data_IF_702280876663
#
_entry.id   IF_702280876663
#
_cell.length_a   1.000
_cell.length_b   1.000
_cell.length_c   1.000
_cell.angle_alpha   90.00
_cell.angle_beta   90.00
_cell.angle_gamma   90.00
#
_symmetry.space_group_name_H-M   'P 1'
#
loop_
_entity.id
_entity.type
_entity.pdbx_description
1 polymer ?
#
# COMPACT_ATOMS: atom_id res chain seq x y z
N UNK A 1 18.41 21.82 19.84
CA UNK A 1 18.73 20.60 20.17
C UNK A 1 20.03 20.79 19.36
N UNK A 2 21.00 19.81 20.17
CA UNK A 2 22.46 19.48 19.34
C UNK A 2 22.48 19.06 18.04
N UNK A 3 23.20 19.08 17.26
CA UNK A 3 23.12 18.24 15.85
C UNK A 3 23.53 16.81 15.98
N UNK A 4 23.99 16.05 17.10
CA UNK A 4 23.82 14.95 17.46
C UNK A 4 22.37 14.75 17.44
N UNK A 5 21.62 14.87 18.36
CA UNK A 5 20.04 14.83 18.59
C UNK A 5 18.99 14.87 17.26
N UNK A 6 19.18 15.75 16.76
CA UNK A 6 18.77 16.17 14.86
C UNK A 6 19.27 14.89 14.15
N UNK A 7 20.49 14.02 14.27
CA UNK A 7 20.81 12.88 13.59
C UNK A 7 19.72 11.89 14.31
N UNK A 8 20.02 11.34 15.53
CA UNK A 8 19.15 10.58 16.22
C UNK A 8 17.50 10.54 15.45
N UNK A 9 17.07 11.78 15.45
CA UNK A 9 15.27 12.02 15.45
C UNK A 9 15.46 11.80 13.75
N UNK A 10 16.31 12.17 13.19
CA UNK A 10 16.53 11.60 11.56
C UNK A 10 16.99 10.28 11.29
N UNK A 11 17.39 9.55 12.08
CA UNK A 11 17.43 7.84 11.50
C UNK A 11 15.79 7.46 12.02
N UNK A 12 15.67 7.57 13.42
CA UNK A 12 14.30 7.34 13.81
C UNK A 12 13.14 7.17 12.89
N UNK A 13 13.25 8.30 12.28
CA UNK A 13 12.61 8.46 11.34
C UNK A 13 12.43 8.19 9.88
N UNK A 14 13.54 7.77 9.59
CA UNK A 14 14.06 6.96 8.34
C UNK A 14 13.58 5.37 8.55
N UNK A 15 13.98 4.98 9.34
CA UNK A 15 13.07 3.62 10.16
C UNK A 15 11.58 3.67 10.20
N UNK A 16 11.30 4.24 10.75
CA UNK A 16 9.60 4.03 10.81
C UNK A 16 9.07 4.26 9.41
N UNK A 17 9.33 5.32 8.52
CA UNK A 17 9.40 5.12 6.87
C UNK A 17 9.81 4.08 6.06
N UNK A 18 10.75 3.39 6.36
CA UNK A 18 10.97 2.14 5.54
C UNK A 18 10.06 1.10 5.73
N UNK A 19 10.07 0.90 7.23
CA UNK A 19 8.62 -0.03 7.72
C UNK A 19 7.37 0.36 7.15
N UNK A 20 6.62 1.42 7.09
CA UNK A 20 5.68 2.01 6.54
C UNK A 20 5.55 1.64 4.76
N UNK A 21 6.69 2.46 4.04
CA UNK A 21 6.81 1.62 2.42
C UNK A 21 6.73 0.35 1.99
N UNK A 22 7.58 -0.19 2.62
CA UNK A 22 7.57 -1.90 3.10
C UNK A 22 6.28 -2.55 2.60
N UNK A 23 5.35 -1.91 4.28
CA UNK A 23 4.30 -2.57 4.30
C UNK A 23 3.17 -2.10 3.06
N UNK A 24 3.68 -1.20 2.07
CA UNK A 24 3.14 -0.18 1.39
C UNK A 24 1.41 0.13 1.58
N UNK A 25 1.62 1.51 2.75
CA UNK A 25 0.60 2.05 3.16
C UNK A 25 1.18 3.30 3.83
N UNK A 26 -0.09 4.58 3.14
CA UNK A 26 -0.04 5.71 3.45
C UNK A 26 0.34 6.01 4.57
N UNK A 27 0.91 7.31 5.07
CA UNK A 27 0.85 7.94 6.45
C UNK A 27 -0.71 8.08 6.59
N UNK A 28 -1.47 8.45 6.28
CA UNK A 28 -2.53 8.25 6.53
C UNK A 28 -3.20 6.90 7.14
N UNK A 29 -3.03 6.15 6.73
CA UNK A 29 -3.11 4.52 7.02
C UNK A 29 -2.36 4.60 8.23
N UNK A 30 -1.10 4.27 8.22
CA UNK A 30 -0.76 4.23 9.58
C UNK A 30 -0.98 5.22 10.87
N UNK A 31 -0.99 6.53 10.77
CA UNK A 31 -1.61 7.12 11.46
C UNK A 31 -2.92 6.41 11.96
N UNK A 32 -3.90 6.22 11.11
CA UNK A 32 -5.23 5.51 11.41
C UNK A 32 -5.22 3.90 12.20
N UNK A 33 -4.10 3.09 11.67
CA UNK A 33 -3.73 2.20 12.79
C UNK A 33 -3.25 2.06 14.14
N UNK A 34 -2.47 3.31 14.27
CA UNK A 34 -1.84 3.65 15.31
C UNK A 34 -2.66 4.36 16.22
N UNK A 35 -4.04 4.94 16.05
CA UNK A 35 -4.64 6.06 16.27
C UNK A 35 -3.84 6.76 16.80
N UNK A 36 -2.68 7.45 15.31
CA UNK A 36 -2.46 8.51 15.99
C UNK A 36 -2.42 9.70 14.91
N UNK A 37 -2.59 11.38 14.88
CA UNK A 37 -2.73 11.92 14.01
C UNK A 37 -1.47 11.82 12.53
N UNK A 38 -2.26 12.20 11.36
CA UNK A 38 -1.13 12.21 10.39
C UNK A 38 -0.25 12.85 9.95
N UNK A 39 -0.37 14.31 10.99
CA UNK A 39 0.56 15.29 11.03
C UNK A 39 1.83 14.98 11.74
N UNK A 40 1.31 14.04 12.78
CA UNK A 40 2.59 13.36 13.81
C UNK A 40 3.16 12.28 13.07
N UNK A 41 2.69 11.43 12.56
CA UNK A 41 3.17 10.55 12.33
C UNK A 41 4.44 11.29 10.59
N UNK A 42 4.09 12.29 9.97
CA UNK A 42 4.93 13.35 8.61
C UNK A 42 5.90 13.65 9.99
N UNK A 43 5.52 14.44 11.25
CA UNK A 43 6.84 15.14 11.61
C UNK A 43 7.97 14.21 12.05
N UNK A 44 6.86 12.57 13.17
CA UNK A 44 8.37 11.76 12.97
C UNK A 44 8.85 11.31 11.98
N UNK A 45 8.69 10.84 10.67
CA UNK A 45 9.21 10.77 10.09
C UNK A 45 10.19 11.55 8.98
N UNK A 46 10.22 13.20 9.45
CA UNK A 46 11.21 14.22 8.93
C UNK A 46 12.29 14.26 10.21
N UNK A 47 11.89 13.53 11.22
CA UNK A 47 12.47 13.91 12.15
C UNK A 47 12.70 15.32 13.47
N UNK A 48 11.41 15.70 12.65
CA UNK A 48 10.82 17.07 13.23
C UNK A 48 10.44 16.72 14.65
N UNK A 49 10.04 15.80 15.55
CA UNK A 49 9.55 15.94 17.01
C UNK A 49 9.89 15.22 17.32
N UNK A 50 10.34 14.62 18.95
CA UNK A 50 11.02 14.03 19.87
C UNK A 50 9.44 13.25 20.14
N UNK A 51 9.60 11.68 20.06
CA UNK A 51 8.64 10.47 19.72
C UNK A 51 8.76 9.84 21.32
N UNK A 52 7.64 10.22 21.94
CA UNK A 52 7.51 9.79 23.33
C UNK A 52 7.74 7.74 23.30
N UNK A 53 8.15 7.12 24.26
CA UNK A 53 8.35 5.99 24.34
C UNK A 53 7.17 4.91 24.09
N UNK A 54 5.51 5.85 24.55
CA UNK A 54 4.21 5.01 24.36
C UNK A 54 3.79 5.11 22.99
N UNK A 55 4.32 6.65 22.24
CA UNK A 55 3.81 6.47 20.62
C UNK A 55 4.97 5.26 19.91
N UNK A 56 6.71 5.17 20.13
CA UNK A 56 7.38 4.27 19.77
C UNK A 56 6.83 2.60 19.81
N UNK A 57 6.11 2.45 21.15
CA UNK A 57 5.87 0.81 21.13
C UNK A 57 4.63 1.14 20.40
N UNK A 58 3.42 2.07 20.22
CA UNK A 58 2.19 1.84 19.46
C UNK A 58 2.31 1.96 18.23
N UNK A 59 3.71 2.11 17.33
CA UNK A 59 4.07 2.25 15.71
C UNK A 59 4.68 0.86 15.78
N UNK A 60 5.46 0.07 16.70
CA UNK A 60 6.23 -1.02 16.57
C UNK A 60 5.04 -2.07 16.74
N UNK A 61 4.37 -1.99 17.43
CA UNK A 61 3.08 -3.02 17.72
C UNK A 61 2.18 -2.84 16.55
N UNK A 62 2.34 -1.97 15.66
CA UNK A 62 1.73 -2.00 14.71
C UNK A 62 2.28 -3.01 13.50
N UNK A 63 3.53 -2.48 13.69
CA UNK A 63 3.98 -3.58 12.93
C UNK A 63 4.92 -4.94 13.16
N UNK A 64 4.02 -5.51 14.44
CA UNK A 64 4.65 -6.46 15.04
C UNK A 64 6.17 -6.72 15.30
N UNK A 65 6.76 -5.78 15.73
CA UNK A 65 8.00 -5.28 16.24
C UNK A 65 7.76 -4.88 17.33
N UNK A 66 9.18 -5.24 18.16
CA UNK A 66 9.47 -4.23 19.42
C UNK A 66 9.86 -2.79 19.04
N UNK A 67 9.96 -1.81 20.29
CA UNK A 67 9.90 -0.74 19.92
C UNK A 67 11.67 -0.28 19.69
N UNK A 68 12.54 -1.45 20.57
CA UNK A 68 14.05 -1.20 20.18
C UNK A 68 14.03 -1.44 19.32
N UNK A 69 13.71 -3.06 18.25
CA UNK A 69 13.77 -3.42 17.07
C UNK A 69 13.22 -2.59 15.46
N UNK A 70 11.96 -1.04 16.43
CA UNK A 70 12.25 -0.98 15.65
C UNK A 70 12.90 0.85 15.17
N UNK A 71 13.70 1.27 16.72
CA UNK A 71 14.62 1.78 16.20
C UNK A 71 16.18 1.65 16.07
N UNK A 72 16.27 0.04 16.24
CA UNK A 72 17.58 -0.63 15.83
C UNK A 72 18.20 -0.58 14.24
N UNK A 73 18.92 0.11 14.15
CA UNK A 73 19.14 -0.38 12.51
C UNK A 73 19.49 -1.05 12.12
N UNK A 74 20.29 -1.79 12.37
CA UNK A 74 20.43 -3.32 12.51
C UNK A 74 19.64 -4.03 11.98
N UNK A 75 17.98 -3.99 12.52
CA UNK A 75 17.04 -4.82 12.82
C UNK A 75 16.81 -5.11 11.27
N UNK A 76 16.34 -6.44 10.85
CA UNK A 76 16.29 -6.19 9.13
C UNK A 76 14.63 -5.79 9.55
N UNK A 77 14.31 -5.13 7.98
CA UNK A 77 13.27 -4.83 7.81
C UNK A 77 12.32 -6.64 7.04
N UNK A 78 10.98 -6.46 8.12
CA UNK A 78 10.37 -7.77 7.49
C UNK A 78 10.05 -7.93 6.30
N UNK A 79 9.57 -8.84 5.15
CA UNK A 79 9.19 -8.36 3.98
C UNK A 79 7.97 -8.14 4.42
N UNK A 80 6.93 -7.57 3.01
CA UNK A 80 5.75 -6.77 2.91
C UNK A 80 4.79 -7.47 3.76
N UNK A 81 5.05 -8.66 3.26
CA UNK A 81 3.73 -10.54 3.41
C UNK A 81 3.44 -9.99 4.75
N UNK A 82 4.85 -10.32 5.77
CA UNK A 82 4.66 -10.34 6.97
C UNK A 82 4.39 -8.97 7.97
N UNK A 83 4.32 -8.04 7.02
CA UNK A 83 3.72 -6.81 7.71
C UNK A 83 3.03 -6.68 7.41
N UNK A 84 2.28 -7.22 6.65
CA UNK A 84 0.69 -6.64 6.25
C UNK A 84 0.09 -7.78 7.11
N UNK A 85 0.59 -9.30 7.61
CA UNK A 85 -0.42 -9.81 8.35
C UNK A 85 -0.37 -9.22 9.81
N UNK A 86 1.18 -8.94 10.70
CA UNK A 86 1.16 -7.77 11.43
C UNK A 86 -0.15 -6.76 11.71
N UNK A 87 -0.28 -6.11 10.94
CA UNK A 87 -1.17 -4.73 11.34
C UNK A 87 -2.55 -5.11 10.71
N UNK A 88 -2.59 -6.62 9.82
CA UNK A 88 -3.92 -6.88 10.47
C UNK A 88 -4.32 -7.32 11.68
N UNK A 89 -3.58 -8.37 12.13
CA UNK A 89 -3.31 -8.97 13.21
C UNK A 89 -3.92 -7.72 14.28
N UNK A 90 -2.82 -6.91 14.77
CA UNK A 90 -3.11 -5.16 15.50
C UNK A 90 -4.23 -4.83 15.34
N UNK A 91 -5.33 -4.44 13.93
CA UNK A 91 -5.94 -3.71 13.83
C UNK A 91 -7.27 -4.94 14.50
N UNK A 92 -7.37 -5.83 14.22
CA UNK A 92 -8.30 -6.68 14.42
C UNK A 92 -8.41 -7.02 15.99
N UNK A 93 -7.22 -7.51 16.71
CA UNK A 93 -6.67 -7.06 18.11
C UNK A 93 -7.60 -5.95 19.04
N UNK A 94 -7.42 -4.84 18.27
CA UNK A 94 -7.59 -3.96 18.75
C UNK A 94 -9.32 -3.14 18.27
N UNK A 95 -10.15 -4.37 17.75
CA UNK A 95 -11.35 -3.82 17.21
C UNK A 95 -11.50 -2.69 16.68
N UNK A 96 -10.51 -1.96 15.86
CA UNK A 96 -10.63 -0.67 15.01
C UNK A 96 -11.40 -1.52 13.97
N UNK A 97 -12.92 -0.74 13.54
CA UNK A 97 -12.91 -0.84 12.62
C UNK A 97 -12.84 -0.83 11.12
N UNK A 98 -12.77 -1.98 10.79
CA UNK A 98 -12.10 -2.26 9.29
C UNK A 98 -13.14 -1.47 7.90
N UNK A 99 -14.21 -0.94 8.36
CA UNK A 99 -14.95 -0.13 7.93
C UNK A 99 -14.36 1.67 7.28
N UNK A 100 -13.43 1.72 8.31
CA UNK A 100 -13.10 3.29 8.23
C UNK A 100 -11.36 2.64 7.85
N UNK A 101 -11.22 1.56 7.08
CA UNK A 101 -10.05 1.34 6.80
C UNK A 101 -10.14 1.34 5.14
N UNK A 102 -11.31 0.84 4.82
CA UNK A 102 -11.68 0.26 3.77
C UNK A 102 -11.59 2.51 2.95
N UNK A 103 -12.12 3.41 3.33
CA UNK A 103 -11.98 4.76 3.56
C UNK A 103 -10.61 4.93 3.21
N UNK A 104 -9.07 4.46 4.01
CA UNK A 104 -8.14 4.75 4.17
C UNK A 104 -7.14 4.20 3.70
N UNK A 105 -7.18 2.68 2.92
CA UNK A 105 -6.23 2.15 2.33
C UNK A 105 -6.68 2.58 0.98
N UNK A 106 -5.78 3.09 0.07
CA UNK A 106 -6.01 3.41 -1.63
C UNK A 106 -6.66 2.28 -2.21
N UNK A 107 -7.59 3.18 -2.56
CA UNK A 107 -8.71 1.85 -3.37
C UNK A 107 -8.79 2.27 -4.77
N UNK A 108 -7.71 0.69 -4.52
CA UNK A 108 -7.02 0.11 -5.85
C UNK A 108 -8.48 -0.38 -6.99
N UNK A 109 -9.92 -0.87 -6.12
CA UNK A 109 -10.53 -1.27 -7.08
C UNK A 109 -11.20 0.24 -8.08
N UNK A 110 -11.76 1.02 -7.59
CA UNK A 110 -12.56 2.09 -8.01
C UNK A 110 -11.59 2.65 -9.55
N UNK A 111 -10.23 3.09 -9.33
CA UNK A 111 -9.73 3.36 -10.42
C UNK A 111 -9.85 2.54 -11.61
N UNK A 112 -9.51 0.67 -11.06
CA UNK A 112 -9.71 -0.08 -12.04
C UNK A 112 -11.32 0.06 -12.43
N UNK A 113 -12.51 0.19 -12.31
CA UNK A 113 -13.49 0.65 -12.38
C UNK A 113 -13.61 1.36 -13.58
N UNK A 114 -13.11 2.50 -13.38
CA UNK A 114 -13.00 3.76 -13.96
C UNK A 114 -12.21 3.41 -15.01
N UNK A 115 -10.65 2.81 -15.45
CA UNK A 115 -10.04 2.30 -16.41
C UNK A 115 -10.45 1.68 -16.95
N UNK A 116 -11.74 0.53 -16.83
CA UNK A 116 -12.46 -0.03 -17.56
C UNK A 116 -13.60 0.29 -18.52
N UNK A 117 -14.04 1.43 -17.97
CA UNK A 117 -14.92 2.53 -18.38
C UNK A 117 -14.30 2.95 -19.24
N UNK A 118 -13.61 3.78 -19.16
CA UNK A 118 -12.40 5.09 -20.12
C UNK A 118 -11.76 4.72 -21.30
N UNK A 119 -12.11 3.82 -21.89
CA UNK A 119 -11.27 2.83 -22.96
C UNK A 119 -9.81 2.59 -22.90
N UNK A 120 -9.18 2.57 -21.68
CA UNK A 120 -7.84 2.29 -21.75
C UNK A 120 -8.04 0.87 -22.11
N UNK A 121 -8.64 -0.04 -22.16
CA UNK A 121 -8.48 -1.34 -22.12
C UNK A 121 -9.24 -2.15 -23.95
N UNK A 122 -9.55 -0.88 -24.41
CA UNK A 122 -10.15 -0.87 -25.69
C UNK A 122 -8.65 -1.88 -26.69
N UNK A 123 -7.40 -1.51 -26.18
CA UNK A 123 -6.46 -1.80 -26.51
C UNK A 123 -5.67 -3.16 -26.00
N UNK A 124 -4.90 -4.06 -25.75
CA UNK A 124 -4.94 -5.01 -24.97
C UNK A 124 -3.45 -4.53 -23.75
N UNK A 125 -3.32 -4.52 -22.87
CA UNK A 125 -3.04 -3.64 -21.97
C UNK A 125 -1.79 -5.28 -21.01
N UNK A 126 -0.71 -4.69 -20.66
CA UNK A 126 0.05 -5.73 -19.88
C UNK A 126 0.28 -4.76 -18.58
N UNK A 127 0.13 -5.42 -17.30
CA UNK A 127 0.00 -5.29 -16.08
C UNK A 127 1.41 -3.97 -16.04
N UNK A 128 2.55 -3.78 -16.16
CA UNK A 128 3.01 -2.97 -16.20
C UNK A 128 2.41 -1.31 -16.72
N UNK A 129 1.77 -1.39 -17.82
CA UNK A 129 1.43 -0.42 -18.01
C UNK A 129 0.20 -0.03 -17.82
N UNK A 130 -0.53 -0.74 -17.12
CA UNK A 130 -1.94 -1.08 -16.35
C UNK A 130 -1.30 -0.42 -14.89
N UNK A 131 -0.38 -0.61 -14.30
CA UNK A 131 0.45 0.14 -13.16
C UNK A 131 1.12 1.65 -13.26
N UNK A 132 1.74 1.40 -14.06
CA UNK A 132 2.28 3.13 -15.00
C UNK A 132 0.99 3.77 -14.73
N UNK A 133 -0.34 3.43 -15.99
CA UNK A 133 -1.54 4.37 -15.97
C UNK A 133 -1.98 4.80 -14.48
N UNK A 134 -1.51 3.82 -13.26
CA UNK A 134 -1.98 3.83 -12.32
C UNK A 134 -1.19 5.09 -11.47
N UNK A 135 -0.12 4.77 -11.67
CA UNK A 135 0.53 5.99 -11.39
C UNK A 135 0.52 7.57 -12.01
N UNK A 136 -0.12 7.34 -12.93
CA UNK A 136 -0.27 8.64 -14.08
C UNK A 136 -1.18 9.35 -13.91
N UNK A 137 -2.55 8.66 -13.79
CA UNK A 137 -3.88 9.22 -13.54
C UNK A 137 -4.56 9.30 -11.69
N UNK A 138 -3.92 8.52 -10.92
CA UNK A 138 -4.36 8.41 -9.69
C UNK A 138 -3.38 8.79 -8.92
N UNK A 139 -2.07 8.77 -8.96
CA UNK A 139 -0.68 9.00 -8.12
C UNK A 139 -0.72 7.68 -7.34
N UNK A 140 -1.26 6.26 -7.50
CA UNK A 140 -0.96 5.18 -6.81
C UNK A 140 -0.36 4.30 -7.58
N UNK A 141 1.12 3.59 -6.46
CA UNK A 141 1.55 3.22 -6.81
C UNK A 141 1.17 1.39 -6.74
N UNK A 142 0.63 0.88 -7.90
CA UNK A 142 0.20 -0.66 -7.31
C UNK A 142 0.99 -1.97 -8.39
N UNK A 143 1.24 -2.89 -7.46
CA UNK A 143 2.00 -3.70 -8.02
C UNK A 143 1.10 -5.23 -9.05
N UNK A 144 2.11 -5.37 -10.37
CA UNK A 144 1.51 -6.44 -11.15
C UNK A 144 0.54 -7.38 -10.82
N UNK A 145 1.51 -7.99 -9.90
CA UNK A 145 -0.10 -9.39 -8.86
C UNK A 145 -1.55 -8.84 -8.56
N UNK A 146 -1.12 -7.70 -8.09
CA UNK A 146 -2.08 -7.08 -7.39
C UNK A 146 -3.44 -6.51 -8.24
N UNK A 147 -2.89 -5.88 -9.75
CA UNK A 147 -3.54 -5.61 -10.86
C UNK A 147 -4.35 -6.73 -11.66
N UNK A 148 -3.94 -8.17 -11.35
CA UNK A 148 -3.90 -9.54 -11.54
C UNK A 148 -5.21 -9.65 -10.66
N UNK A 149 -5.02 -9.90 -9.29
CA UNK A 149 -6.28 -9.97 -8.40
C UNK A 149 -7.14 -9.01 -8.39
N UNK A 150 -7.25 -8.17 -8.73
CA UNK A 150 -8.21 -6.69 -9.18
C UNK A 150 -8.63 -7.42 -10.26
N UNK A 151 -8.42 -7.38 -11.33
CA UNK A 151 -9.16 -8.35 -12.22
C UNK A 151 -9.71 -8.99 -12.48
N UNK A 152 -8.97 -10.64 -11.58
CA UNK A 152 -9.74 -11.53 -11.61
C UNK A 152 -11.06 -12.00 -10.81
N UNK A 153 -11.64 -10.69 -9.82
CA UNK A 153 -12.81 -10.60 -9.52
C UNK A 153 -13.85 -10.03 -9.41
N UNK A 154 -15.26 -10.74 -9.05
CA UNK A 154 -16.59 -10.35 -9.11
C UNK A 154 -16.56 -10.04 -10.90
N UNK A 155 -17.51 -8.69 -11.31
CA UNK A 155 -17.87 -8.74 -12.40
C UNK A 155 -17.04 -8.35 -13.11
N UNK A 156 -15.40 -8.08 -12.91
CA UNK A 156 -14.48 -7.64 -14.11
C UNK A 156 -13.80 -8.55 -14.37
N UNK A 157 -13.71 -10.13 -13.57
CA UNK A 157 -13.64 -11.28 -14.78
C UNK A 157 -14.23 -11.23 -15.93
N UNK A 158 -15.80 -11.11 -15.84
CA UNK A 158 -16.21 -11.53 -16.84
C UNK A 158 -16.16 -10.17 -18.28
N UNK A 159 -15.40 -9.38 -17.92
CA UNK A 159 -15.18 -7.63 -18.59
C UNK A 159 -13.96 -8.12 -19.78
N UNK A 160 -13.31 -9.11 -19.02
CA UNK A 160 -11.76 -8.77 -19.64
C UNK A 160 -11.14 -10.21 -20.17
N UNK A 161 -10.85 -10.39 -20.99
CA UNK A 161 -10.39 -11.11 -22.07
C UNK A 161 -9.18 -10.44 -21.53
N UNK A 162 -8.17 -12.47 -21.52
CA UNK A 162 -7.08 -12.61 -21.34
C UNK A 162 -6.02 -13.23 -22.55
N UNK A 163 -5.52 -12.53 -22.87
CA UNK A 163 -4.36 -12.75 -23.98
C UNK A 163 -2.96 -13.65 -23.83
N UNK A 164 -2.72 -14.75 -23.66
CA UNK A 164 -1.43 -15.52 -22.96
C UNK A 164 -1.44 -15.27 -24.29
N UNK A 165 0.52 -14.79 -23.91
CA UNK A 165 1.79 -15.15 -24.68
C UNK A 165 1.71 -16.21 -24.79
N UNK A 166 2.30 -16.76 -26.06
CA UNK A 166 2.91 -18.11 -26.61
C UNK A 166 4.32 -18.28 -25.95
N UNK A 167 5.10 -17.29 -25.93
CA UNK A 167 6.85 -17.38 -25.24
C UNK A 167 7.04 -16.34 -24.71
N UNK A 168 7.20 -16.66 -23.01
CA UNK A 168 7.53 -16.01 -22.51
C UNK A 168 7.45 -14.23 -21.88
N UNK A 169 6.46 -13.80 -22.80
CA UNK A 169 6.15 -12.53 -22.52
C UNK A 169 4.81 -12.20 -21.83
N UNK A 170 4.57 -11.31 -21.08
CA UNK A 170 2.99 -10.90 -19.86
C UNK A 170 2.34 -11.57 -20.47
N UNK A 171 1.27 -11.77 -19.70
CA UNK A 171 -0.31 -11.54 -20.25
C UNK A 171 -0.34 -10.17 -21.03
N UNK A 172 -1.68 -10.28 -21.95
CA UNK A 172 -2.02 -8.64 -21.81
C UNK A 172 -3.40 -9.01 -21.21
N UNK A 173 -4.30 -8.14 -21.16
CA UNK A 173 -5.38 -7.75 -20.45
C UNK A 173 -6.64 -6.58 -21.46
N UNK A 174 -7.48 -6.82 -22.21
CA UNK A 174 -8.61 -6.46 -23.10
C UNK A 174 -9.79 -6.39 -22.18
N UNK A 175 -10.54 -5.27 -22.71
CA UNK A 175 -12.06 -5.53 -22.26
C UNK A 175 -12.78 -6.87 -23.41
N UNK A 176 -13.34 -7.08 -23.22
CA UNK A 176 -14.37 -8.00 -23.42
C UNK A 176 -15.32 -7.49 -24.30
N UNK A 177 -15.11 -7.35 -26.09
CA UNK A 177 -15.99 -7.33 -26.55
C UNK A 177 -17.59 -7.80 -26.29
N UNK A 178 -18.53 -6.82 -26.09
CA UNK A 178 -20.01 -7.10 -25.37
C UNK A 178 -20.54 -7.79 -27.19
N UNK A 179 -20.77 -8.93 -27.62
CA UNK A 179 -20.98 -9.16 -28.52
C UNK A 179 -22.62 -8.53 -28.89
N UNK A 180 -22.76 -7.75 -29.55
CA UNK A 180 -24.12 -7.32 -30.09
C UNK A 180 -25.19 -7.92 -29.94
N UNK A 181 -26.03 -8.27 -29.13
CA UNK A 181 -27.10 -9.03 -29.28
C UNK A 181 -28.22 -8.41 -29.71
N UNK A 182 -27.91 -7.94 -30.87
CA UNK A 182 -29.38 -7.50 -32.15
C UNK A 182 -30.72 -9.01 -31.80
#
# INVERSE_FOLDING_TARGET
MAENDKSALKEYGNRVRTFRKEANISQEALATFAQLYQSYIASIEKGDVNIGILAQQTLSNTFGVKHYQLSDPDFPIPPKSVLRENIRRYITARNIDTAYLKDKLPNYVKPMDELLQSGFFNEPKTTKEIAEQYKNEYELEISPSRVVDILSRGTRKDKIDIIKSACGTRNKYKLTNQKNHL
#
